data_IF_066443965346
#
_entry.id   IF_066443965346
#
_cell.length_a   1.000
_cell.length_b   1.000
_cell.length_c   1.000
_cell.angle_alpha   90.00
_cell.angle_beta   90.00
_cell.angle_gamma   90.00
#
_symmetry.space_group_name_H-M   'P 1'
#
loop_
_entity.id
_entity.type
_entity.pdbx_description
1 polymer ?
#
# COMPACT_ATOMS: atom_id res chain seq x y z
N UNK A 1 -20.93 16.12 28.03
CA UNK A 1 -21.68 16.03 27.03
C UNK A 1 -21.30 15.06 26.06
N UNK A 2 -21.59 14.00 25.98
CA UNK A 2 -21.31 13.11 25.09
C UNK A 2 -21.30 13.81 23.33
N UNK A 3 -20.03 14.41 22.70
CA UNK A 3 -20.09 14.13 21.52
C UNK A 3 -20.55 13.26 20.26
N UNK A 4 -21.65 12.78 19.77
CA UNK A 4 -21.64 11.84 18.78
C UNK A 4 -20.79 11.45 17.73
N UNK A 5 -19.48 10.72 18.05
CA UNK A 5 -18.43 10.37 17.14
C UNK A 5 -19.73 9.81 15.44
N UNK A 6 -18.50 11.04 14.71
CA UNK A 6 -19.13 11.27 13.37
C UNK A 6 -18.43 9.99 12.90
N UNK A 7 -18.84 9.76 11.43
CA UNK A 7 -18.41 8.91 10.78
C UNK A 7 -16.83 9.17 10.42
N UNK A 8 -16.47 10.30 10.25
CA UNK A 8 -15.04 10.62 10.02
C UNK A 8 -14.32 10.89 11.18
N UNK A 9 -14.55 10.61 12.51
CA UNK A 9 -14.08 10.55 13.58
C UNK A 9 -13.78 9.09 13.78
N UNK A 10 -14.71 8.20 13.83
CA UNK A 10 -14.72 6.69 13.42
C UNK A 10 -13.59 6.23 12.54
N UNK A 11 -13.75 6.65 10.96
CA UNK A 11 -12.75 6.55 10.37
C UNK A 11 -11.11 7.18 10.70
N UNK A 12 -10.84 7.94 10.88
CA UNK A 12 -9.76 8.73 11.52
C UNK A 12 -8.59 7.42 12.51
N UNK A 13 -9.92 7.29 13.29
CA UNK A 13 -9.20 6.34 14.06
C UNK A 13 -8.84 5.01 13.58
N UNK A 14 -9.66 4.40 12.89
CA UNK A 14 -9.82 2.90 12.82
C UNK A 14 -8.43 3.04 11.42
N UNK A 15 -8.70 4.46 10.94
CA UNK A 15 -6.95 4.46 9.30
C UNK A 15 -6.30 4.28 10.63
N UNK A 16 -6.05 5.14 11.35
CA UNK A 16 -4.66 5.24 12.27
C UNK A 16 -4.00 3.86 12.67
N UNK A 17 -5.45 3.01 13.33
CA UNK A 17 -4.73 1.81 14.24
C UNK A 17 -4.30 0.81 12.77
N UNK A 18 -4.93 1.04 11.33
CA UNK A 18 -4.32 0.45 10.05
C UNK A 18 -3.26 0.76 10.37
N UNK A 19 -2.83 1.83 9.87
CA UNK A 19 -1.58 2.38 9.37
C UNK A 19 -0.52 2.13 10.21
N UNK A 20 -0.52 2.28 11.51
CA UNK A 20 0.15 2.07 12.60
C UNK A 20 0.36 0.21 12.75
N UNK A 21 -0.55 -0.53 12.42
CA UNK A 21 -0.15 -1.98 11.86
C UNK A 21 0.49 -2.04 10.86
N UNK A 22 0.42 -1.74 10.10
CA UNK A 22 1.31 -1.40 8.44
C UNK A 22 2.28 -1.19 8.68
N UNK A 23 3.01 0.06 9.82
CA UNK A 23 4.02 0.70 9.94
C UNK A 23 4.64 -0.90 10.74
N UNK A 24 4.35 -1.08 11.22
CA UNK A 24 4.76 -2.07 12.24
C UNK A 24 4.95 -3.14 11.38
N UNK A 25 4.35 -4.11 10.65
CA UNK A 25 4.58 -5.29 9.94
C UNK A 25 5.78 -4.47 8.78
N UNK A 26 5.78 -3.46 8.08
CA UNK A 26 7.28 -2.80 7.28
C UNK A 26 7.94 -3.40 7.86
N UNK A 27 8.51 -2.89 9.40
CA UNK A 27 9.21 -2.74 10.43
C UNK A 27 10.15 -4.10 10.40
N UNK A 28 9.37 -5.26 10.19
CA UNK A 28 10.11 -6.29 10.59
C UNK A 28 11.28 -6.60 9.89
N UNK A 29 11.99 -7.58 10.46
CA UNK A 29 13.62 -8.77 9.84
C UNK A 29 13.25 -9.04 8.68
N UNK A 30 11.72 -10.33 9.29
CA UNK A 30 11.06 -11.04 8.01
C UNK A 30 10.16 -10.34 7.16
N UNK A 31 10.13 -10.79 5.68
CA UNK A 31 8.94 -10.51 5.45
C UNK A 31 7.58 -10.76 5.81
N UNK A 32 6.93 -9.71 5.68
CA UNK A 32 5.54 -9.47 6.72
C UNK A 32 4.63 -10.70 6.23
N UNK A 33 4.11 -11.74 7.07
CA UNK A 33 3.03 -12.86 6.31
C UNK A 33 2.48 -11.86 5.36
N UNK A 34 2.31 -11.65 4.30
CA UNK A 34 1.71 -10.98 3.61
C UNK A 34 -0.14 -10.86 3.64
N UNK A 35 -0.42 -12.00 4.49
CA UNK A 35 -1.89 -12.25 4.99
C UNK A 35 -2.03 -10.68 6.32
N UNK A 36 -1.23 -10.52 7.22
CA UNK A 36 -1.64 -9.65 8.03
C UNK A 36 -0.95 -8.12 7.05
N UNK A 37 -0.69 -7.55 6.50
CA UNK A 37 -0.58 -6.54 5.61
C UNK A 37 -1.62 -6.32 4.79
N UNK A 38 -2.35 -6.55 3.76
CA UNK A 38 -3.64 -7.76 2.93
C UNK A 38 -4.36 -7.07 4.21
N UNK A 39 -5.20 -7.66 5.39
CA UNK A 39 -5.40 -7.62 5.97
C UNK A 39 -5.88 -6.38 6.59
N UNK A 40 -4.80 -5.28 7.26
CA UNK A 40 -4.66 -4.21 7.46
C UNK A 40 -5.01 -3.51 6.64
N UNK A 41 -4.56 -3.31 5.46
CA UNK A 41 -5.32 -2.63 4.00
C UNK A 41 -6.46 -3.12 3.67
N UNK A 42 -7.04 -3.90 3.55
CA UNK A 42 -8.10 -4.00 3.25
C UNK A 42 -9.40 -3.64 5.02
N UNK A 43 -9.14 -3.50 6.28
CA UNK A 43 -9.53 -3.08 6.87
C UNK A 43 -9.12 -1.34 6.68
N UNK A 44 -8.53 -0.66 6.45
CA UNK A 44 -8.12 0.42 5.66
C UNK A 44 -9.53 1.42 4.63
N UNK A 45 -9.52 0.30 3.87
CA UNK A 45 -9.95 0.18 2.78
C UNK A 45 -11.41 0.53 3.33
N UNK A 46 -12.23 -0.33 3.71
CA UNK A 46 -13.44 -0.53 4.04
C UNK A 46 -13.52 0.35 5.14
N UNK A 47 -13.21 1.01 6.31
CA UNK A 47 -13.36 2.38 7.29
C UNK A 47 -13.67 3.59 6.34
N UNK A 48 -12.45 4.09 5.07
CA UNK A 48 -12.55 4.88 4.19
C UNK A 48 -14.13 4.69 3.44
N UNK A 49 -14.55 3.61 2.78
CA UNK A 49 -15.75 3.46 2.31
C UNK A 49 -16.64 3.52 3.43
N UNK A 50 -17.06 3.28 4.21
CA UNK A 50 -17.70 3.45 5.41
C UNK A 50 -18.11 4.94 5.76
N UNK A 51 -16.72 5.73 5.96
CA UNK A 51 -16.88 7.39 5.92
C UNK A 51 -16.86 8.19 4.48
N UNK A 52 -17.54 7.38 3.66
CA UNK A 52 -17.72 7.94 2.33
C UNK A 52 -16.30 8.92 1.61
N UNK A 53 -15.19 8.32 2.08
CA UNK A 53 -13.88 8.78 1.68
C UNK A 53 -13.31 7.80 0.49
N UNK A 54 -13.98 8.09 -1.02
CA UNK A 54 -13.74 7.43 -1.43
C UNK A 54 -12.24 7.89 -2.90
N UNK A 55 -12.00 8.89 -2.44
CA UNK A 55 -10.72 8.97 -3.00
C UNK A 55 -9.52 7.57 -2.07
N UNK A 56 -9.25 8.44 -1.08
CA UNK A 56 -8.93 7.22 0.32
C UNK A 56 -9.50 6.21 0.05
N UNK A 57 -10.44 5.67 -0.19
CA UNK A 57 -10.55 4.30 -0.62
C UNK A 57 -9.66 3.45 -1.53
N UNK A 58 -10.28 4.19 -2.73
CA UNK A 58 -9.34 3.62 -3.91
C UNK A 58 -7.61 3.87 -3.83
N UNK A 59 -7.44 4.64 -3.05
CA UNK A 59 -5.97 4.31 -3.00
C UNK A 59 -5.18 3.33 -2.12
N UNK A 60 -6.60 2.68 -1.05
CA UNK A 60 -6.27 2.15 -0.03
C UNK A 60 -6.28 0.89 -1.06
N UNK A 61 -7.24 0.56 -1.47
CA UNK A 61 -7.36 -0.20 -2.51
C UNK A 61 -6.17 -0.70 -3.36
N UNK A 62 -5.49 0.34 -4.06
CA UNK A 62 -3.92 0.15 -4.59
C UNK A 62 -2.79 -0.50 -3.53
N UNK A 63 -3.07 -0.06 -2.50
CA UNK A 63 -2.09 -0.46 -1.43
C UNK A 63 -2.23 -1.83 -1.19
N UNK A 64 -3.79 -2.07 -1.21
CA UNK A 64 -4.07 -3.61 -0.88
C UNK A 64 -3.77 -4.59 -2.36
N UNK A 65 -3.90 -4.11 -3.37
CA UNK A 65 -3.01 -4.52 -5.08
C UNK A 65 -1.48 -4.80 -4.62
N UNK A 66 -0.77 -3.59 -3.78
CA UNK A 66 0.47 -4.15 -3.74
C UNK A 66 1.31 -5.07 -2.57
N UNK A 67 0.50 -5.10 -1.40
CA UNK A 67 0.22 -6.37 -0.69
C UNK A 67 -0.17 -7.36 -1.11
N UNK A 68 -0.98 -7.76 -2.10
CA UNK A 68 -1.60 -8.60 -2.80
C UNK A 68 -0.19 -9.25 -3.72
N UNK A 69 0.42 -8.48 -4.83
CA UNK A 69 1.81 -8.63 -5.65
C UNK A 69 2.55 -9.67 -4.68
N UNK A 70 2.67 -8.67 -3.42
CA UNK A 70 3.82 -9.44 -2.88
C UNK A 70 3.52 -10.66 -2.26
N UNK A 71 2.62 -10.67 -1.86
CA UNK A 71 1.89 -12.36 -1.25
C UNK A 71 2.01 -13.13 -2.43
N UNK A 72 1.30 -13.11 -3.37
CA UNK A 72 1.54 -13.82 -4.79
C UNK A 72 2.98 -14.03 -5.44
N UNK A 73 3.70 -13.32 -4.66
CA UNK A 73 5.29 -13.54 -5.06
C UNK A 73 5.55 -12.76 -6.63
N UNK A 74 4.23 -12.15 -7.15
CA UNK A 74 4.67 -11.45 -8.69
C UNK A 74 5.51 -9.86 -7.88
N UNK A 75 5.34 -9.20 -7.46
CA UNK A 75 6.50 -8.34 -6.66
C UNK A 75 7.14 -8.54 -5.83
N UNK A 76 8.74 -8.48 -5.90
CA UNK A 76 9.84 -8.81 -4.94
C UNK A 76 9.44 -7.63 -3.80
N UNK A 77 9.76 -8.32 -2.61
CA UNK A 77 9.48 -7.31 -1.62
C UNK A 77 11.15 -6.64 -1.01
N UNK A 78 11.91 -6.13 -1.99
CA UNK A 78 13.13 -5.68 -2.11
C UNK A 78 12.92 -4.06 -1.45
N UNK A 79 14.00 -3.56 -0.68
CA UNK A 79 14.27 -2.34 -0.33
C UNK A 79 13.25 -1.31 -0.87
N UNK A 80 13.47 -1.28 -2.28
CA UNK A 80 12.56 -0.21 -2.92
C UNK A 80 11.40 -0.03 -2.65
N UNK A 81 10.93 -1.09 -2.98
CA UNK A 81 9.22 -1.57 -2.58
C UNK A 81 8.68 -0.81 -1.07
N UNK A 82 9.42 -1.51 -0.45
CA UNK A 82 9.39 -1.03 1.38
C UNK A 82 9.44 0.39 1.51
N UNK A 83 10.63 0.68 0.69
CA UNK A 83 10.58 2.20 1.09
C UNK A 83 9.20 2.97 0.42
N UNK A 84 8.51 3.13 -0.84
CA UNK A 84 7.72 3.40 -1.55
C UNK A 84 6.43 2.39 -0.44
N UNK A 85 6.55 1.94 0.28
CA UNK A 85 5.23 1.31 0.93
C UNK A 85 5.06 2.21 2.28
N UNK A 86 6.78 2.56 2.59
CA UNK A 86 6.68 3.53 3.69
C UNK A 86 5.98 4.80 3.63
N UNK A 87 6.55 5.50 2.57
CA UNK A 87 6.23 6.36 1.84
C UNK A 87 4.93 6.76 2.03
N UNK A 88 3.74 5.80 0.89
CA UNK A 88 2.55 5.85 1.37
C UNK A 88 1.55 5.78 2.48
N UNK A 89 2.25 5.36 3.52
CA UNK A 89 2.00 4.75 5.08
C UNK A 89 1.86 6.54 5.17
N UNK A 90 3.06 7.31 5.28
CA UNK A 90 3.17 8.49 5.60
C UNK A 90 2.04 9.57 4.95
N UNK A 91 1.80 9.01 3.65
CA UNK A 91 0.96 10.20 3.06
C UNK A 91 -0.77 9.63 3.12
N UNK A 92 -1.01 8.22 3.58
CA UNK A 92 -1.79 8.68 4.26
C UNK A 92 -2.35 8.91 5.42
N UNK A 93 -1.46 8.82 6.21
CA UNK A 93 -1.53 9.24 7.68
C UNK A 93 -1.55 11.07 7.30
N UNK A 94 -0.85 11.71 6.59
CA UNK A 94 -0.93 13.05 6.48
C UNK A 94 -2.82 13.46 6.24
N UNK A 95 -3.22 12.08 5.12
CA UNK A 95 -4.23 12.71 4.61
C UNK A 95 -5.68 12.51 5.43
N UNK A 96 -5.75 11.16 6.12
CA UNK A 96 -6.06 11.27 7.04
C UNK A 96 -6.34 11.96 9.08
N UNK A 97 -4.93 12.65 8.88
CA UNK A 97 -4.57 14.02 9.97
C UNK A 97 -5.63 15.16 9.25
N UNK A 98 -6.02 15.57 8.23
CA UNK A 98 -6.49 16.40 7.88
C UNK A 98 -8.14 16.60 7.73
N UNK A 99 -8.73 15.03 7.73
CA UNK A 99 -9.90 15.01 7.54
C UNK A 99 -10.39 14.66 9.54
N UNK A 100 -10.03 14.23 10.48
CA UNK A 100 -9.85 14.53 11.67
C UNK A 100 -9.99 16.04 12.06
N UNK A 101 -8.74 16.61 11.44
CA UNK A 101 -8.86 18.17 11.59
C UNK A 101 -9.96 19.08 11.67
N UNK A 102 -11.26 18.52 10.60
CA UNK A 102 -12.63 19.18 10.18
C UNK A 102 -11.90 19.47 8.85
N UNK A 103 -10.97 18.85 7.80
CA UNK A 103 -11.11 19.60 6.86
C UNK A 103 -11.13 18.49 5.73
N UNK A 104 -11.70 18.90 4.41
CA UNK A 104 -11.96 17.47 3.78
C UNK A 104 -10.38 16.78 2.90
N UNK A 105 -11.12 15.77 2.36
CA UNK A 105 -9.98 15.02 1.46
C UNK A 105 -9.70 15.66 0.52
N UNK A 106 -8.11 15.70 0.73
CA UNK A 106 -7.56 16.26 -0.94
C UNK A 106 -7.80 15.22 -2.19
N UNK A 107 -8.80 15.10 -2.79
CA UNK A 107 -8.91 13.77 -3.84
C UNK A 107 -8.29 13.76 -4.72
N UNK A 108 -6.88 14.82 -5.36
CA UNK A 108 -6.03 15.37 -6.25
C UNK A 108 -4.94 14.20 -5.29
N UNK A 109 -4.45 14.59 -3.97
CA UNK A 109 -3.44 14.11 -3.67
C UNK A 109 -3.67 12.25 -3.26
N UNK A 110 -4.74 12.25 -2.79
CA UNK A 110 -5.19 10.70 -2.92
C UNK A 110 -5.21 10.22 -4.21
N UNK A 111 -5.67 10.90 -5.19
CA UNK A 111 -5.01 9.67 -6.25
C UNK A 111 -4.14 9.73 -6.75
N UNK A 112 -3.44 10.84 -6.95
CA UNK A 112 -1.75 10.58 -7.32
C UNK A 112 -1.33 9.57 -6.02
N UNK A 113 -1.16 8.76 -4.67
CA UNK A 113 -1.12 8.07 -4.05
C UNK A 113 -1.96 6.43 -4.58
N UNK A 114 -2.65 7.04 -4.70
CA UNK A 114 -3.19 5.51 -5.46
C UNK A 114 -2.88 5.18 -6.86
N UNK A 115 -2.34 6.66 -7.69
CA UNK A 115 -1.65 5.78 -8.89
C UNK A 115 -0.45 5.51 -8.92
N UNK A 116 0.38 5.68 -7.95
CA UNK A 116 1.71 5.23 -7.25
C UNK A 116 2.07 4.29 -6.79
N UNK A 117 0.91 3.71 -6.17
CA UNK A 117 0.96 2.60 -5.44
C UNK A 117 0.28 1.59 -6.49
N UNK A 118 -0.63 1.45 -7.54
CA UNK A 118 -1.10 0.79 -9.05
C UNK A 118 0.50 0.27 -9.47
N UNK A 119 0.96 1.33 -10.09
CA UNK A 119 2.47 1.27 -10.79
C UNK A 119 3.26 0.44 -10.06
N UNK A 120 3.53 0.39 -8.37
CA UNK A 120 4.15 -0.14 -7.85
C UNK A 120 4.09 -1.67 -7.89
N UNK A 121 2.45 -2.01 -8.02
CA UNK A 121 2.11 -2.96 -7.80
C UNK A 121 2.00 -4.31 -9.69
N UNK A 122 2.00 -2.60 -10.42
CA UNK A 122 2.13 -3.80 -11.92
C UNK A 122 3.92 -3.83 -12.15
N UNK A 123 4.76 -3.29 -11.05
CA UNK A 123 6.21 -3.25 -11.57
C UNK A 123 7.12 -4.54 -11.23
N UNK A 124 6.29 -5.97 -11.40
CA UNK A 124 7.32 -7.29 -11.55
C UNK A 124 8.42 -6.99 -11.88
N UNK A 125 9.53 -7.63 -11.40
CA UNK A 125 11.18 -7.64 -11.68
C UNK A 125 11.18 -7.91 -12.86
N UNK A 126 11.51 -6.79 -13.68
CA UNK A 126 11.96 -6.58 -15.00
C UNK A 126 13.47 -7.10 -15.50
N UNK A 127 13.99 -7.50 -14.20
CA UNK A 127 15.87 -7.43 -14.44
C UNK A 127 16.29 -8.38 -13.15
N UNK A 128 15.96 -9.67 -13.58
CA UNK A 128 17.48 -10.39 -13.00
C UNK A 128 17.02 -11.95 -13.38
N UNK A 129 16.61 -11.87 -14.81
CA UNK A 129 16.53 -13.19 -15.84
C UNK A 129 17.80 -14.04 -16.16
N UNK A 130 18.96 -13.96 -15.36
CA UNK A 130 20.45 -14.20 -16.01
C UNK A 130 20.23 -15.35 -16.83
N UNK A 131 20.60 -14.57 -17.78
CA UNK A 131 22.02 -15.30 -19.06
C UNK A 131 22.31 -16.53 -18.79
N UNK A 132 21.51 -18.01 -19.12
CA UNK A 132 21.66 -19.10 -19.60
C UNK A 132 21.50 -19.57 -20.65
N UNK A 133 22.73 -19.39 -21.31
CA UNK A 133 22.15 -20.19 -23.32
C UNK A 133 24.18 -19.73 -23.64
N UNK A 134 24.68 -20.30 -22.93
CA UNK A 134 25.99 -20.42 -22.81
C UNK A 134 26.37 -21.22 -23.95
N UNK A 135 26.62 -21.35 -25.34
CA UNK A 135 27.71 -22.02 -26.02
C UNK A 135 27.89 -21.29 -27.60
N UNK A 136 28.52 -20.73 -27.86
CA UNK A 136 29.16 -20.92 -29.24
C UNK A 136 30.38 -22.21 -29.37
N UNK A 137 30.00 -22.14 -30.70
CA UNK A 137 30.97 -23.20 -31.30
C UNK A 137 31.24 -24.40 -31.45
N UNK A 138 30.97 -25.51 -32.25
CA UNK A 138 31.41 -25.02 -33.64
C UNK A 138 30.18 -26.25 -34.05
N UNK A 139 30.08 -26.19 -35.34
CA UNK A 139 29.39 -26.54 -36.71
C UNK A 139 30.73 -26.45 -37.65
N UNK A 140 31.03 -27.37 -38.70
CA UNK A 140 32.03 -26.93 -39.77
C UNK A 140 33.34 -28.04 -39.58
N UNK A 141 33.15 -28.66 -40.65
CA UNK A 141 34.59 -29.73 -41.50
C UNK A 141 35.00 -30.91 -41.02
#
# INVERSE_FOLDING_TARGET
>A
MTHPFSAADFFSLEAGECLDRLEALLNREEPPAGEDMLRAARALRGSALMAGQQPLARAAASLEAVTRAVREGTRDWDFAVREQVAEAIEEFRLLVRRIREGGEADPARAARLGAALESLAGGGSAEVGGRRGGRTELDAG
#
